data_IF_502734596953
#
_entry.id   IF_502734596953
#
_cell.length_a   1.000
_cell.length_b   1.000
_cell.length_c   1.000
_cell.angle_alpha   90.00
_cell.angle_beta   90.00
_cell.angle_gamma   90.00
#
_symmetry.space_group_name_H-M   'P 1'
#
loop_
_entity.id
_entity.type
_entity.pdbx_description
1 polymer ?
#
# COMPACT_ATOMS: atom_id res chain seq x y z
N UNK A 1 16.70 39.71 0.17
CA UNK A 1 17.03 38.74 1.80
C UNK A 1 16.26 37.06 1.42
N UNK A 2 16.77 37.20 -0.16
CA UNK A 2 16.01 35.41 -0.66
C UNK A 2 17.07 34.19 -0.19
N UNK A 3 18.43 35.29 -0.25
CA UNK A 3 19.82 34.20 -0.72
C UNK A 3 19.65 32.95 0.19
N UNK A 4 19.81 33.65 1.02
CA UNK A 4 20.46 32.44 2.68
C UNK A 4 19.22 32.08 3.39
N UNK A 5 18.10 31.88 3.00
CA UNK A 5 17.05 30.82 3.26
C UNK A 5 17.00 29.41 2.52
N UNK A 6 17.17 29.58 0.93
CA UNK A 6 17.30 28.68 0.49
C UNK A 6 18.85 28.03 0.35
N UNK A 7 19.94 28.58 0.89
CA UNK A 7 21.11 27.49 1.13
C UNK A 7 21.40 26.74 2.39
N UNK A 8 20.88 28.04 3.53
CA UNK A 8 20.07 27.16 4.54
C UNK A 8 18.91 25.75 4.71
N UNK A 9 17.91 25.78 4.11
CA UNK A 9 16.92 24.72 3.72
C UNK A 9 17.71 23.56 2.44
N UNK A 10 18.43 24.02 1.70
CA UNK A 10 19.57 23.13 1.10
C UNK A 10 20.50 22.37 1.99
N UNK A 11 21.25 22.55 3.10
CA UNK A 11 22.09 22.42 3.49
C UNK A 11 21.16 21.97 4.65
N UNK A 12 19.84 21.69 5.15
CA UNK A 12 19.80 20.92 5.93
C UNK A 12 19.10 19.61 5.28
N UNK A 13 18.52 19.79 4.03
CA UNK A 13 18.20 18.91 3.34
C UNK A 13 19.63 17.68 3.23
N UNK A 14 20.29 17.92 2.69
CA UNK A 14 21.36 17.67 2.84
C UNK A 14 22.25 16.73 3.68
N UNK A 15 21.91 17.69 5.08
CA UNK A 15 22.06 16.64 6.95
C UNK A 15 21.47 15.77 6.79
N UNK A 16 20.12 15.89 6.75
CA UNK A 16 18.79 14.63 7.30
C UNK A 16 19.06 13.78 5.93
N UNK A 17 19.78 13.84 4.92
CA UNK A 17 19.77 12.64 3.72
C UNK A 17 20.91 12.23 4.20
N UNK A 18 21.93 12.71 4.58
CA UNK A 18 22.97 12.11 4.90
C UNK A 18 22.74 11.41 6.16
N UNK A 19 22.34 11.87 7.46
CA UNK A 19 21.36 11.18 8.36
C UNK A 19 21.02 9.98 8.08
N UNK A 20 20.16 9.74 7.24
CA UNK A 20 18.90 9.01 7.11
C UNK A 20 20.23 8.11 6.66
N UNK A 21 21.01 8.17 5.79
CA UNK A 21 21.41 7.54 4.77
C UNK A 21 22.39 6.33 6.01
N UNK A 22 22.83 7.13 6.75
CA UNK A 22 24.12 6.53 7.84
C UNK A 22 23.14 5.91 9.40
N UNK A 23 22.35 6.45 9.28
CA UNK A 23 20.95 5.29 10.07
C UNK A 23 20.74 3.69 9.08
N UNK A 24 20.54 4.20 8.02
CA UNK A 24 20.02 3.34 6.96
C UNK A 24 21.14 1.52 7.31
N UNK A 25 22.29 2.53 6.89
CA UNK A 25 23.46 1.73 6.46
C UNK A 25 24.00 1.20 8.22
N UNK A 26 23.52 1.79 8.95
CA UNK A 26 23.76 1.23 10.57
C UNK A 26 23.08 -0.05 10.86
N UNK A 27 21.02 0.50 10.66
CA UNK A 27 20.44 -0.80 10.40
C UNK A 27 20.56 -1.60 9.80
N UNK A 28 20.99 -1.55 8.44
CA UNK A 28 21.33 -2.81 7.43
C UNK A 28 21.90 -3.34 8.44
N UNK A 29 23.64 -3.15 8.24
CA UNK A 29 24.68 -3.50 9.00
C UNK A 29 24.49 -4.61 9.96
N UNK A 30 23.54 -3.81 11.19
CA UNK A 30 23.21 -4.77 12.35
C UNK A 30 21.88 -5.52 11.67
N UNK A 31 20.98 -4.99 11.03
CA UNK A 31 20.14 -6.73 10.37
C UNK A 31 20.37 -7.68 9.79
N UNK A 32 21.69 -7.16 9.18
CA UNK A 32 22.74 -8.48 8.69
C UNK A 32 23.78 -9.49 9.57
N UNK A 33 24.24 -8.61 10.60
CA UNK A 33 24.74 -9.56 11.92
C UNK A 33 23.80 -10.14 12.97
N UNK A 34 22.88 -9.48 12.76
CA UNK A 34 21.81 -10.41 14.05
C UNK A 34 21.01 -11.55 13.05
N UNK A 35 20.85 -11.66 12.15
CA UNK A 35 20.14 -12.50 11.13
C UNK A 35 19.13 -11.95 10.99
N UNK A 36 18.44 -11.14 11.20
CA UNK A 36 17.13 -10.84 11.41
C UNK A 36 16.45 -10.58 9.70
N UNK A 37 17.50 -10.63 8.85
CA UNK A 37 17.10 -10.88 6.96
C UNK A 37 16.30 -12.07 6.76
N UNK A 38 16.50 -13.23 8.34
CA UNK A 38 15.63 -14.34 7.97
C UNK A 38 13.63 -14.33 9.04
N UNK A 39 13.75 -12.88 9.24
CA UNK A 39 12.30 -12.97 9.97
C UNK A 39 11.18 -12.50 8.92
N UNK A 40 11.42 -12.20 7.84
CA UNK A 40 10.41 -12.46 6.95
C UNK A 40 9.60 -13.64 6.35
N UNK A 41 10.76 -14.77 6.09
CA UNK A 41 10.08 -16.16 6.06
C UNK A 41 9.72 -16.70 7.03
N UNK A 42 10.69 -16.69 8.11
CA UNK A 42 9.78 -16.48 9.78
C UNK A 42 8.31 -16.30 9.87
N UNK A 43 8.11 -15.03 9.56
CA UNK A 43 6.86 -14.85 9.55
C UNK A 43 5.89 -15.53 8.89
N UNK A 44 6.40 -15.90 7.87
CA UNK A 44 4.87 -16.27 6.44
C UNK A 44 4.99 -17.69 7.42
N UNK A 45 6.18 -18.91 7.70
CA UNK A 45 6.07 -19.85 8.20
C UNK A 45 5.10 -19.64 9.38
N UNK A 46 5.69 -18.79 10.15
CA UNK A 46 4.61 -18.79 11.81
C UNK A 46 2.90 -17.85 11.38
N UNK A 47 2.73 -17.48 10.59
CA UNK A 47 1.42 -16.97 10.15
C UNK A 47 0.48 -17.74 9.71
N UNK A 48 1.26 -19.25 8.79
CA UNK A 48 1.13 -19.97 8.13
C UNK A 48 0.41 -21.29 9.46
N UNK A 49 1.31 -20.95 10.45
CA UNK A 49 0.89 -22.19 11.20
C UNK A 49 0.17 -21.80 12.54
N UNK A 50 -0.23 -20.69 12.35
CA UNK A 50 -0.76 -19.85 13.37
C UNK A 50 -2.48 -19.79 13.06
N UNK A 51 -3.44 -20.40 13.16
CA UNK A 51 -5.00 -19.92 12.32
C UNK A 51 -5.84 -18.76 13.18
N UNK A 52 -5.27 -18.22 14.19
CA UNK A 52 -5.59 -17.57 15.18
C UNK A 52 -5.47 -15.64 13.76
N UNK A 53 -4.02 -15.51 13.50
CA UNK A 53 -3.66 -14.52 12.78
C UNK A 53 -4.82 -14.48 10.94
N UNK A 54 -5.21 -15.75 10.93
CA UNK A 54 -5.86 -15.92 9.73
C UNK A 54 -7.24 -14.88 9.39
N UNK A 55 -7.61 -14.88 10.76
CA UNK A 55 -9.29 -14.39 11.03
C UNK A 55 -9.39 -12.57 10.25
N UNK A 56 -8.20 -11.87 10.73
CA UNK A 56 -8.34 -10.47 10.17
C UNK A 56 -8.28 -10.68 8.31
N UNK A 57 -7.65 -11.52 7.72
CA UNK A 57 -7.58 -11.38 6.41
C UNK A 57 -8.89 -12.43 6.00
N UNK A 58 -9.39 -13.52 5.75
CA UNK A 58 -10.00 -14.20 5.60
C UNK A 58 -11.30 -13.14 5.80
N UNK A 59 -11.74 -12.31 6.78
CA UNK A 59 -12.31 -11.15 6.52
C UNK A 59 -12.40 -10.54 5.56
N UNK A 60 -11.36 -10.19 4.65
CA UNK A 60 -11.08 -8.82 3.65
C UNK A 60 -11.73 -10.19 2.40
N UNK A 61 -11.50 -11.22 2.85
CA UNK A 61 -11.39 -11.50 1.21
C UNK A 61 -12.54 -11.31 0.51
N UNK A 62 -13.54 -11.51 0.98
CA UNK A 62 -15.01 -11.68 0.01
C UNK A 62 -15.11 -9.53 -0.30
N UNK A 63 -14.70 -8.93 0.79
CA UNK A 63 -14.76 -7.62 0.09
C UNK A 63 -13.63 -7.00 -0.93
N UNK A 64 -12.47 -7.80 -0.85
CA UNK A 64 -11.48 -7.06 -2.14
C UNK A 64 -11.53 -7.61 -3.48
N UNK A 65 -12.78 -8.97 -3.17
CA UNK A 65 -12.92 -9.55 -4.44
C UNK A 65 -14.02 -8.88 -4.97
N UNK A 66 -14.93 -8.48 -4.11
CA UNK A 66 -16.36 -7.68 -4.51
C UNK A 66 -15.61 -6.55 -5.53
N UNK A 67 -14.25 -5.99 -4.54
CA UNK A 67 -13.66 -4.69 -5.48
C UNK A 67 -13.33 -4.98 -6.42
N UNK A 68 -12.56 -6.37 -6.93
CA UNK A 68 -11.77 -6.54 -7.78
C UNK A 68 -12.77 -6.54 -9.15
N UNK A 69 -14.04 -7.05 -8.96
CA UNK A 69 -14.77 -7.47 -9.76
C UNK A 69 -15.31 -6.06 -10.38
N UNK A 70 -15.96 -5.31 -9.13
CA UNK A 70 -16.40 -4.19 -9.66
C UNK A 70 -15.50 -2.95 -10.57
N UNK A 71 -14.56 -2.96 -9.68
CA UNK A 71 -13.01 -2.38 -10.81
C UNK A 71 -13.32 -2.58 -11.65
N UNK A 72 -12.86 -3.82 -12.15
CA UNK A 72 -12.74 -4.57 -12.95
C UNK A 72 -13.41 -4.42 -13.82
N UNK A 73 -14.68 -5.03 -13.90
CA UNK A 73 -16.22 -5.39 -14.92
C UNK A 73 -16.67 -3.29 -15.23
N UNK A 74 -16.15 -2.36 -14.15
CA UNK A 74 -16.48 -0.96 -14.41
C UNK A 74 -15.45 -0.57 -15.61
N UNK A 75 -14.48 -0.83 -15.39
CA UNK A 75 -13.53 -0.44 -16.59
C UNK A 75 -13.59 -1.19 -17.62
N UNK A 76 -13.28 -2.23 -17.76
CA UNK A 76 -13.88 -2.77 -19.04
C UNK A 76 -15.59 -2.03 -20.10
N UNK A 77 -16.77 -2.11 -19.11
CA UNK A 77 -17.32 -1.57 -19.46
C UNK A 77 -17.80 -0.19 -20.02
N UNK A 78 -16.60 0.54 -19.61
CA UNK A 78 -16.42 2.21 -19.84
C UNK A 78 -15.06 2.43 -20.91
N UNK A 79 -14.23 1.35 -20.77
CA UNK A 79 -12.97 1.84 -21.68
C UNK A 79 -12.48 0.94 -22.47
N UNK A 80 -13.04 -0.51 -22.06
CA UNK A 80 -12.24 -1.65 -23.47
C UNK A 80 -13.02 -1.46 -25.09
N UNK A 81 -14.28 -0.53 -25.49
CA UNK A 81 -14.78 -0.34 -26.68
C UNK A 81 -13.81 0.75 -27.24
N UNK A 82 -13.87 2.24 -26.35
CA UNK A 82 -13.02 3.00 -26.83
C UNK A 82 -11.69 2.93 -27.06
N UNK A 83 -10.80 2.47 -25.96
CA UNK A 83 -9.29 1.97 -25.94
C UNK A 83 -9.11 0.74 -27.44
N UNK A 84 -10.26 -0.15 -27.73
CA UNK A 84 -9.89 -1.02 -28.59
C UNK A 84 -9.39 -0.38 -30.08
N UNK A 85 -10.52 0.35 -30.07
CA UNK A 85 -11.10 1.53 -31.33
C UNK A 85 -9.74 2.06 -31.86
N UNK A 86 -9.02 2.83 -30.53
CA UNK A 86 -7.87 3.49 -30.91
C UNK A 86 -6.56 2.44 -31.08
N UNK A 87 -6.87 1.15 -30.19
CA UNK A 87 -5.55 0.03 -30.39
C UNK A 87 -5.64 -0.30 -31.48
N UNK A 88 -6.63 -0.83 -32.25
CA UNK A 88 -6.71 -1.38 -33.31
C UNK A 88 -6.70 -0.79 -34.60
N UNK A 89 -6.65 0.62 -34.82
CA UNK A 89 -6.19 1.73 -35.53
C UNK A 89 -4.30 1.89 -35.71
N UNK A 90 -3.91 1.73 -34.36
CA UNK A 90 -2.56 1.55 -34.30
C UNK A 90 -2.21 0.18 -34.53
N UNK A 91 -2.49 -0.68 -34.36
CA UNK A 91 -1.44 -2.07 -33.64
C UNK A 91 -2.18 -3.39 -34.86
N UNK A 92 -3.78 -2.94 -35.35
CA UNK A 92 -4.03 -3.78 -36.15
C UNK A 92 -5.29 -4.67 -35.27
N UNK A 93 -5.53 -6.15 -35.68
CA UNK A 93 -6.00 -6.93 -34.89
C UNK A 93 -5.97 -7.51 -33.56
N UNK A 94 -4.50 -7.19 -33.73
CA UNK A 94 -3.78 -8.10 -32.46
C UNK A 94 -4.04 -6.95 -31.06
N UNK A 95 -4.85 -5.73 -31.42
CA UNK A 95 -5.24 -5.27 -30.16
C UNK A 95 -6.13 -5.40 -29.34
N UNK A 96 -6.91 -6.48 -29.77
CA UNK A 96 -7.77 -7.34 -28.37
C UNK A 96 -7.19 -7.82 -27.78
N UNK A 97 -6.07 -8.09 -27.96
CA UNK A 97 -5.25 -8.98 -26.35
C UNK A 97 -4.40 -7.48 -25.89
N UNK A 98 -3.63 -6.70 -26.68
CA UNK A 98 -2.71 -5.48 -26.09
C UNK A 98 -3.70 -4.57 -25.29
N UNK A 99 -5.27 -4.25 -26.04
CA UNK A 99 -6.37 -3.58 -25.03
C UNK A 99 -6.69 -4.45 -23.61
N UNK A 100 -7.09 -5.71 -23.57
CA UNK A 100 -7.28 -6.30 -22.58
C UNK A 100 -5.82 -6.41 -21.24
N UNK A 101 -5.28 -6.67 -22.01
CA UNK A 101 -3.79 -6.71 -21.10
C UNK A 101 -3.94 -4.98 -20.66
N UNK A 102 -4.22 -3.91 -21.27
CA UNK A 102 -3.84 -2.53 -20.40
C UNK A 102 -4.85 -2.89 -19.38
N UNK A 103 -6.20 -2.65 -19.79
CA UNK A 103 -7.14 -2.84 -19.15
C UNK A 103 -7.00 -3.37 -17.51
N UNK A 104 -6.58 -4.59 -17.61
CA UNK A 104 -5.90 -6.08 -16.43
C UNK A 104 -4.83 -4.63 -15.33
N UNK A 105 -4.11 -4.51 -15.73
CA UNK A 105 -3.10 -3.62 -15.86
C UNK A 105 -3.59 -2.05 -14.97
N UNK A 106 -4.19 -1.41 -15.79
CA UNK A 106 -5.35 -0.30 -15.27
C UNK A 106 -5.97 -0.61 -13.99
N UNK A 107 -6.56 -1.67 -14.28
CA UNK A 107 -7.77 -1.83 -13.17
C UNK A 107 -6.69 -2.58 -11.90
N UNK A 108 -5.87 -3.12 -11.42
CA UNK A 108 -4.90 -4.06 -10.90
C UNK A 108 -4.44 -2.57 -10.15
N UNK A 109 -3.92 -1.36 -10.71
CA UNK A 109 -3.57 -0.31 -10.08
C UNK A 109 -4.50 -0.15 -9.11
N UNK A 110 -5.54 0.32 -9.72
CA UNK A 110 -6.83 0.90 -8.65
C UNK A 110 -7.73 0.01 -7.67
N UNK A 111 -7.46 -1.35 -7.53
CA UNK A 111 -7.75 -2.32 -6.80
C UNK A 111 -6.43 -2.67 -5.97
N UNK A 112 -5.43 -2.20 -6.15
CA UNK A 112 -4.22 -2.57 -5.29
C UNK A 112 -4.28 -1.28 -4.69
N UNK A 113 -4.31 0.08 -5.08
CA UNK A 113 -4.23 1.58 -4.35
C UNK A 113 -5.47 1.15 -3.68
N UNK A 114 -7.01 0.86 -3.76
CA UNK A 114 -8.41 1.37 -2.69
C UNK A 114 -8.37 -0.24 -1.76
N UNK A 115 -7.61 -0.96 -2.21
CA UNK A 115 -8.03 -2.52 -1.26
C UNK A 115 -6.79 -1.90 -0.09
N UNK A 116 -5.35 -1.80 -0.29
CA UNK A 116 -4.68 -1.27 0.44
C UNK A 116 -5.18 -0.19 1.86
N UNK A 117 -5.46 0.60 0.93
CA UNK A 117 -6.37 1.66 1.67
C UNK A 117 -7.84 1.62 2.26
N UNK A 118 -8.59 0.87 1.78
CA UNK A 118 -9.51 0.92 2.54
C UNK A 118 -10.09 -0.61 3.22
N UNK A 119 -9.49 -1.63 3.01
CA UNK A 119 -9.61 -3.29 3.20
C UNK A 119 -8.34 -4.01 3.79
N UNK A 120 -7.26 -3.12 3.25
CA UNK A 120 -6.08 -4.28 4.10
C UNK A 120 -5.44 -3.72 4.84
N UNK A 121 -5.29 -2.41 4.96
CA UNK A 121 -4.93 -1.36 6.55
C UNK A 121 -5.19 -1.85 7.39
N UNK A 122 -6.61 -2.26 8.03
CA UNK A 122 -6.98 -2.85 9.33
C UNK A 122 -6.34 -4.33 9.63
N UNK A 123 -6.63 -4.99 8.98
CA UNK A 123 -6.27 -6.25 8.88
C UNK A 123 -5.21 -6.54 8.74
N UNK A 124 -3.96 -5.98 8.07
CA UNK A 124 -2.04 -5.42 8.62
C UNK A 124 -2.18 -5.10 9.84
N UNK A 125 -2.52 -4.47 10.48
CA UNK A 125 -2.34 -4.11 11.66
C UNK A 125 -3.31 -4.77 12.31
N UNK A 126 -4.04 -5.25 12.75
CA UNK A 126 -4.21 -6.43 13.25
C UNK A 126 -3.69 -7.59 13.37
N UNK A 127 -3.07 -8.42 12.39
CA UNK A 127 -2.13 -8.82 12.29
C UNK A 127 -0.71 -8.57 12.58
N UNK A 128 -0.45 -7.75 12.68
CA UNK A 128 0.30 -7.09 13.28
C UNK A 128 0.80 -7.08 14.51
N UNK A 129 -0.22 -6.79 15.37
CA UNK A 129 -0.77 -6.46 16.26
C UNK A 129 -0.71 -8.22 16.91
N UNK A 130 -1.73 -8.58 16.52
CA UNK A 130 -1.93 -9.84 16.82
C UNK A 130 -0.95 -10.77 16.73
N UNK A 131 -0.16 -10.55 16.09
CA UNK A 131 1.48 -11.63 16.72
C UNK A 131 2.13 -11.40 17.49
N UNK A 132 2.34 -9.73 17.37
CA UNK A 132 3.26 -9.15 18.68
C UNK A 132 2.18 -9.75 20.05
N UNK A 133 1.18 -9.92 20.28
CA UNK A 133 0.46 -10.32 21.17
C UNK A 133 0.93 -11.43 21.47
N UNK A 134 0.71 -12.42 20.63
CA UNK A 134 0.85 -13.89 20.54
C UNK A 134 2.38 -14.34 20.97
N UNK A 135 3.13 -13.32 20.79
CA UNK A 135 4.84 -13.58 20.89
C UNK A 135 5.02 -12.84 22.34
N UNK A 136 4.13 -12.19 23.07
CA UNK A 136 3.88 -11.75 24.81
C UNK A 136 4.07 -10.90 24.73
N UNK A 137 4.46 -10.00 23.78
CA UNK A 137 4.88 -8.42 23.21
C UNK A 137 3.56 -7.37 23.50
N UNK A 138 2.98 -7.67 24.43
CA UNK A 138 1.83 -6.79 24.83
C UNK A 138 2.15 -5.44 25.57
N UNK A 139 3.20 -5.11 26.10
CA UNK A 139 3.50 -3.92 26.54
C UNK A 139 3.48 -2.76 25.17
N UNK A 140 4.09 -3.38 23.97
CA UNK A 140 3.94 -2.87 23.25
C UNK A 140 2.80 -1.97 22.36
N UNK A 141 1.98 -3.40 22.35
CA UNK A 141 0.71 -3.00 21.60
C UNK A 141 -0.07 -2.36 22.11
N UNK A 142 -0.15 -2.66 23.74
CA UNK A 142 -0.42 -1.64 24.31
C UNK A 142 -0.98 -0.04 24.96
N UNK A 143 0.12 0.59 24.24
CA UNK A 143 0.21 2.00 23.80
C UNK A 143 -0.06 2.43 22.82
N UNK A 144 -0.45 1.53 21.66
CA UNK A 144 -1.17 2.19 20.25
C UNK A 144 -2.42 1.71 20.37
N UNK A 145 -2.62 0.96 21.33
CA UNK A 145 -4.31 -0.16 20.96
C UNK A 145 -4.65 -0.86 22.76
N UNK A 146 -6.17 -0.70 22.80
CA UNK A 146 -6.96 -1.64 23.61
C UNK A 146 -6.20 -2.56 24.26
N UNK A 147 -5.74 -3.49 24.95
CA UNK A 147 -5.82 -5.16 24.87
C UNK A 147 -7.49 -5.46 26.43
N UNK A 148 -8.04 -6.40 25.84
CA UNK A 148 -8.85 -7.09 26.59
C UNK A 148 -8.67 -8.82 26.87
N UNK A 149 -9.05 -9.06 27.95
CA UNK A 149 -8.84 -10.42 28.94
C UNK A 149 -9.49 -11.42 27.35
N UNK A 150 -8.63 -12.61 27.18
CA UNK A 150 -9.02 -13.25 26.37
C UNK A 150 -7.99 -14.10 25.94
N UNK A 151 -7.79 -15.79 25.40
CA UNK A 151 -6.81 -16.80 24.88
C UNK A 151 -6.13 -16.45 23.70
N UNK A 152 -7.34 -16.21 23.08
CA UNK A 152 -6.74 -15.78 21.32
C UNK A 152 -6.15 -14.66 21.48
N UNK A 153 -5.03 -14.10 20.71
CA UNK A 153 -4.00 -13.08 20.52
C UNK A 153 -5.07 -11.97 19.79
N UNK A 154 -6.14 -12.73 18.77
CA UNK A 154 -6.94 -11.25 18.13
C UNK A 154 -7.98 -11.09 18.72
N UNK A 155 -8.31 -12.01 19.39
CA UNK A 155 -9.74 -11.59 20.56
C UNK A 155 -9.35 -10.80 21.40
N UNK A 156 -7.90 -10.83 21.96
CA UNK A 156 -7.86 -9.69 22.85
C UNK A 156 -7.15 -8.37 22.08
N UNK A 157 -7.70 -8.15 21.04
CA UNK A 157 -7.13 -6.88 20.10
C UNK A 157 -8.92 -6.28 20.48
N UNK A 158 -8.58 -5.06 21.28
CA UNK A 158 -9.51 -4.35 21.16
C UNK A 158 -9.58 -2.99 20.05
N UNK A 159 -10.04 -1.65 20.59
CA UNK A 159 -10.06 -0.26 19.92
C UNK A 159 -8.61 -0.07 19.60
N UNK A 160 -8.52 0.35 18.66
CA UNK A 160 -6.67 0.82 17.89
C UNK A 160 -7.31 2.68 18.22
N UNK A 161 -6.60 2.81 18.93
CA UNK A 161 -6.28 4.20 19.58
C UNK A 161 -4.79 5.14 18.82
N UNK A 162 -4.57 4.70 18.47
CA UNK A 162 -3.28 5.35 17.07
C UNK A 162 -3.22 4.73 16.42
N UNK A 163 -3.19 4.74 14.73
CA UNK A 163 -3.48 4.09 13.85
C UNK A 163 -1.93 4.97 12.73
N UNK A 164 -1.05 3.25 12.55
CA UNK A 164 0.38 4.34 12.41
C UNK A 164 0.61 4.30 10.80
N UNK A 165 -0.30 3.92 10.40
CA UNK A 165 -0.99 3.81 9.15
C UNK A 165 -1.73 5.24 8.20
N UNK A 166 -1.58 6.42 7.73
CA UNK A 166 -2.48 7.04 7.37
C UNK A 166 -3.22 6.62 6.43
N UNK A 167 -4.66 6.71 6.78
CA UNK A 167 -5.64 6.73 5.70
C UNK A 167 -5.73 7.95 4.30
N UNK A 168 -5.42 7.46 3.11
CA UNK A 168 -5.76 8.24 2.31
C UNK A 168 -6.98 9.17 2.50
N UNK A 169 -7.02 10.68 2.21
CA UNK A 169 -8.34 10.90 2.31
C UNK A 169 -8.81 10.92 0.82
N UNK A 170 -10.60 10.34 1.19
CA UNK A 170 -11.18 10.52 0.19
C UNK A 170 -10.93 11.43 -1.00
N UNK A 171 -10.61 12.66 -0.53
CA UNK A 171 -10.07 13.58 -2.26
C UNK A 171 -9.00 13.18 -2.98
N UNK A 172 -7.85 11.79 -2.92
CA UNK A 172 -7.02 11.39 -3.38
C UNK A 172 -7.58 10.31 -4.22
N UNK A 173 -8.84 9.65 -3.73
CA UNK A 173 -9.61 8.95 -5.05
C UNK A 173 -9.96 9.70 -5.53
N UNK A 174 -11.25 10.81 -5.02
CA UNK A 174 -11.65 11.49 -6.29
C UNK A 174 -10.83 12.42 -7.18
N UNK A 175 -9.12 13.11 -6.72
CA UNK A 175 -8.56 13.31 -7.77
C UNK A 175 -7.59 12.33 -8.77
N UNK A 176 -7.20 10.94 -7.90
CA UNK A 176 -7.17 9.82 -8.96
C UNK A 176 -8.44 9.89 -10.01
N UNK A 177 -9.59 9.30 -9.67
CA UNK A 177 -10.50 9.32 -10.59
C UNK A 177 -10.59 10.20 -12.06
N UNK A 178 -10.73 11.98 -11.23
CA UNK A 178 -10.51 13.11 -11.97
C UNK A 178 -8.79 13.05 -12.78
N UNK A 179 -8.47 12.87 -12.64
CA UNK A 179 -6.89 12.49 -13.19
C UNK A 179 -6.72 11.23 -14.55
N UNK A 180 -7.85 10.18 -14.12
CA UNK A 180 -7.53 9.23 -14.61
C UNK A 180 -7.92 9.18 -16.23
N UNK A 181 -9.00 10.52 -16.73
CA UNK A 181 -8.80 11.05 -18.07
C UNK A 181 -7.52 11.18 -18.56
N UNK A 182 -7.07 12.19 -17.65
CA UNK A 182 -5.68 12.71 -17.86
C UNK A 182 -4.48 12.03 -18.30
N UNK A 183 -4.57 10.85 -18.34
CA UNK A 183 -3.31 10.14 -18.58
C UNK A 183 -3.80 9.56 -19.98
N UNK A 184 -4.74 9.95 -20.85
CA UNK A 184 -4.88 8.87 -22.34
C UNK A 184 -4.39 10.51 -22.97
N UNK A 185 -3.32 11.01 -22.24
CA UNK A 185 -2.20 12.38 -23.12
C UNK A 185 -1.26 11.81 -23.16
N UNK A 186 -0.52 11.50 -24.57
CA UNK A 186 0.51 10.86 -24.38
C UNK A 186 1.97 12.37 -23.82
N UNK A 187 2.34 11.52 -22.64
CA UNK A 187 3.18 12.56 -22.19
C UNK A 187 2.88 13.08 -20.46
N UNK A 188 2.27 12.68 -20.12
CA UNK A 188 1.28 13.26 -18.68
C UNK A 188 1.72 12.20 -17.62
N UNK A 189 2.17 10.62 -17.77
CA UNK A 189 2.36 9.85 -17.10
C UNK A 189 3.56 9.80 -16.31
N UNK A 190 4.88 10.68 -16.75
CA UNK A 190 5.83 10.33 -15.74
C UNK A 190 5.74 12.23 -15.22
N UNK A 191 4.38 12.51 -15.34
CA UNK A 191 4.24 14.06 -13.90
C UNK A 191 3.91 13.14 -12.38
N UNK A 192 2.67 12.11 -12.99
CA UNK A 192 1.77 11.77 -11.70
C UNK A 192 3.18 11.34 -11.12
N UNK A 193 4.11 9.85 -11.47
CA UNK A 193 4.40 9.08 -10.64
C UNK A 193 5.68 9.98 -9.45
N UNK A 194 5.97 11.27 -10.24
CA UNK A 194 6.85 11.87 -9.34
C UNK A 194 5.85 12.51 -7.96
N UNK A 195 4.62 12.82 -8.45
CA UNK A 195 4.10 13.91 -7.52
C UNK A 195 3.21 12.80 -6.17
N UNK A 196 3.47 11.23 -6.38
CA UNK A 196 2.93 10.39 -5.38
C UNK A 196 4.39 10.04 -4.22
N UNK A 197 5.61 10.02 -5.36
CA UNK A 197 6.89 10.24 -4.62
C UNK A 197 7.36 11.40 -3.37
N UNK A 198 6.61 12.59 -3.83
CA UNK A 198 6.88 13.65 -3.66
C UNK A 198 5.70 14.04 -2.58
N UNK A 199 5.09 13.33 -1.97
CA UNK A 199 4.14 13.70 -0.42
C UNK A 199 4.18 12.68 0.61
N UNK A 200 5.36 11.68 0.73
CA UNK A 200 6.15 11.12 1.70
C UNK A 200 7.05 11.20 2.05
#
# INVERSE_FOLDING_TARGET
MSSGFVANVQTKAQEVAKEDFDKAKELLSEAAKSGSYMYPFKGIVYFLTHRALWKPFTSRILPTLGLTIGVFGSMVFFTYVPQLAILVFVNGPLAVFTTMLLILNESSTIVNLLSRNFLLQDALLDTFDGTLVACNATSIVSEGRQLKSGSDPISRLGKVLKNPFSKFTPTAIIRYVMYLPLNFIPGGTHIHRIFISGSY
#
